data_IF_202158953059
#
_entry.id   IF_202158953059
#
_cell.length_a   1.000
_cell.length_b   1.000
_cell.length_c   1.000
_cell.angle_alpha   90.00
_cell.angle_beta   90.00
_cell.angle_gamma   90.00
#
_symmetry.space_group_name_H-M   'P 1'
#
loop_
_entity.id
_entity.type
_entity.pdbx_description
1 polymer ?
#
# COMPACT_ATOMS: atom_id res chain seq x y z
N UNK A 1 23.29 -4.31 8.35
CA UNK A 1 21.83 -4.08 7.52
C UNK A 1 22.15 -4.55 5.95
N UNK A 2 21.86 -5.62 5.44
CA UNK A 2 21.80 -6.10 4.06
C UNK A 2 21.61 -5.34 3.03
N UNK A 3 22.37 -4.75 2.31
CA UNK A 3 22.40 -4.02 0.85
C UNK A 3 21.68 -4.95 -0.57
N UNK A 4 20.49 -4.79 -0.79
CA UNK A 4 19.94 -5.49 -1.98
C UNK A 4 20.58 -4.87 -3.14
N UNK A 5 20.96 -5.88 -3.81
CA UNK A 5 21.12 -5.16 -5.62
C UNK A 5 20.67 -5.89 -6.69
N UNK A 6 19.51 -5.76 -7.18
CA UNK A 6 19.46 -6.62 -8.18
C UNK A 6 19.26 -6.00 -9.83
N UNK A 7 19.52 -6.24 -10.51
CA UNK A 7 19.08 -6.04 -12.29
C UNK A 7 17.75 -6.23 -12.33
N UNK A 8 17.36 -5.63 -13.14
CA UNK A 8 15.92 -5.48 -13.32
C UNK A 8 15.60 -4.49 -14.50
N UNK A 9 14.73 -5.20 -15.50
CA UNK A 9 14.25 -4.57 -16.75
C UNK A 9 13.86 -3.37 -16.33
N UNK A 10 13.68 -2.30 -17.66
CA UNK A 10 13.07 -0.61 -17.30
C UNK A 10 12.13 -0.55 -17.49
N UNK A 11 11.13 -1.43 -18.04
CA UNK A 11 9.63 -1.55 -17.28
C UNK A 11 9.39 -1.65 -15.98
N UNK A 12 10.32 -2.67 -15.12
CA UNK A 12 9.91 -2.79 -13.90
C UNK A 12 10.32 -1.70 -12.90
N UNK A 13 11.98 -0.91 -13.43
CA UNK A 13 12.39 0.14 -12.46
C UNK A 13 11.37 1.15 -12.67
N UNK A 14 10.88 1.70 -14.06
CA UNK A 14 9.94 2.93 -14.69
C UNK A 14 8.73 2.72 -13.75
N UNK A 15 7.98 1.72 -13.33
CA UNK A 15 6.66 1.47 -12.47
C UNK A 15 7.57 1.74 -11.01
N UNK A 16 8.37 1.19 -10.66
CA UNK A 16 8.72 1.74 -9.02
C UNK A 16 9.00 3.16 -8.78
N UNK A 17 9.77 3.76 -10.34
CA UNK A 17 9.98 5.05 -9.90
C UNK A 17 8.57 5.39 -9.84
N UNK A 18 8.05 5.24 -10.69
CA UNK A 18 6.47 6.03 -11.06
C UNK A 18 5.86 6.01 -9.68
N UNK A 19 6.20 5.00 -8.88
CA UNK A 19 5.03 4.65 -7.66
C UNK A 19 6.10 5.52 -6.68
N UNK A 20 6.99 5.90 -6.69
CA UNK A 20 8.00 6.61 -5.88
C UNK A 20 7.50 7.74 -5.58
N UNK A 21 7.37 8.22 -7.08
CA UNK A 21 7.22 9.86 -7.29
C UNK A 21 5.42 9.88 -6.79
N UNK A 22 4.82 8.99 -7.10
CA UNK A 22 3.10 9.15 -7.37
C UNK A 22 2.79 9.45 -5.99
N UNK A 23 3.65 7.95 -4.82
CA UNK A 23 3.08 8.01 -3.52
C UNK A 23 4.35 8.56 -2.64
N UNK A 24 4.93 9.20 -2.67
CA UNK A 24 5.60 10.45 -2.32
C UNK A 24 6.83 9.34 -1.17
N UNK A 25 7.37 7.99 -1.69
CA UNK A 25 7.99 7.28 -0.62
C UNK A 25 9.17 6.72 -1.57
N UNK A 26 10.24 6.92 -0.56
CA UNK A 26 11.55 6.45 -1.33
C UNK A 26 11.37 4.67 -2.01
N UNK A 27 12.52 4.31 -2.72
CA UNK A 27 12.38 3.30 -3.72
C UNK A 27 12.50 2.15 -2.78
N UNK A 28 13.82 2.55 -1.95
CA UNK A 28 14.25 1.59 -0.20
C UNK A 28 12.91 1.51 0.57
N UNK A 29 12.28 2.41 0.86
CA UNK A 29 10.89 2.14 1.86
C UNK A 29 10.13 0.91 0.87
N UNK A 30 9.46 1.39 -0.28
CA UNK A 30 8.89 0.53 -1.43
C UNK A 30 9.33 -0.72 -0.98
N UNK A 31 10.58 -1.15 -1.45
CA UNK A 31 11.62 -2.25 -0.96
C UNK A 31 11.48 -3.36 -0.26
N UNK A 32 11.11 -2.33 1.26
CA UNK A 32 10.98 -3.30 2.48
C UNK A 32 9.93 -3.25 2.58
N UNK A 33 8.60 -2.30 2.49
CA UNK A 33 7.40 -2.97 2.24
C UNK A 33 6.82 -4.01 1.27
N UNK A 34 7.44 -4.22 0.06
CA UNK A 34 7.03 -5.31 -0.46
C UNK A 34 7.55 -6.62 -0.25
N UNK A 35 8.74 -6.43 0.55
CA UNK A 35 9.45 -7.90 0.82
C UNK A 35 8.63 -8.32 2.12
N UNK A 36 8.16 -7.16 3.44
CA UNK A 36 7.38 -7.75 4.25
C UNK A 36 6.24 -8.03 3.69
N UNK A 37 5.55 -7.82 2.72
CA UNK A 37 4.31 -8.05 2.21
C UNK A 37 4.23 -9.12 1.69
N UNK A 38 5.18 -9.72 0.74
CA UNK A 38 5.23 -10.69 -0.44
C UNK A 38 5.93 -12.04 0.64
N UNK A 39 6.86 -11.85 1.16
CA UNK A 39 7.41 -13.12 2.07
C UNK A 39 6.78 -14.30 2.58
N UNK A 40 5.97 -14.25 3.03
CA UNK A 40 5.27 -15.51 2.75
C UNK A 40 4.09 -15.78 1.98
N UNK A 41 4.00 -15.10 0.91
CA UNK A 41 2.98 -15.57 -0.51
C UNK A 41 3.37 -16.04 -1.81
N UNK A 42 2.97 -16.63 -2.54
CA UNK A 42 3.42 -17.34 -3.74
C UNK A 42 3.50 -15.87 -4.29
N UNK A 43 4.78 -16.24 -5.17
CA UNK A 43 5.35 -15.10 -6.31
C UNK A 43 5.13 -15.72 -7.33
N UNK A 44 5.10 -14.61 -8.54
CA UNK A 44 5.07 -14.84 -10.16
C UNK A 44 6.69 -14.85 -10.14
N UNK A 45 6.96 -16.02 -11.29
CA UNK A 45 8.19 -16.18 -11.72
C UNK A 45 8.44 -15.13 -13.29
N UNK A 46 9.64 -14.87 -12.99
CA UNK A 46 10.43 -13.76 -13.88
C UNK A 46 10.31 -14.95 -15.00
N UNK A 47 10.84 -15.43 -16.03
CA UNK A 47 11.05 -16.05 -16.95
C UNK A 47 12.08 -15.13 -17.72
N UNK A 48 13.66 -16.05 -17.46
CA UNK A 48 15.49 -14.89 -17.41
C UNK A 48 15.27 -15.43 -18.70
N UNK A 49 14.75 -14.10 -19.45
CA UNK A 49 15.21 -13.87 -20.85
C UNK A 49 16.68 -12.75 -20.73
N UNK A 50 17.76 -12.98 -21.86
CA UNK A 50 18.88 -11.94 -21.09
C UNK A 50 18.39 -10.27 -20.89
N UNK A 51 18.36 -9.84 -19.49
CA UNK A 51 18.00 -9.23 -18.82
C UNK A 51 19.16 -7.98 -19.62
N UNK A 52 18.75 -7.04 -20.09
CA UNK A 52 19.28 -5.54 -19.97
C UNK A 52 18.48 -4.64 -19.24
N UNK A 53 19.38 -4.33 -18.28
CA UNK A 53 17.97 -3.55 -17.54
C UNK A 53 18.94 -2.89 -16.40
N UNK A 54 18.44 -1.86 -15.53
CA UNK A 54 18.87 -0.83 -14.39
C UNK A 54 19.30 -1.81 -13.22
N UNK A 55 20.73 -1.35 -12.15
CA UNK A 55 20.39 -2.39 -11.14
C UNK A 55 19.13 -0.98 -10.31
N UNK A 56 18.28 -2.00 -9.30
CA UNK A 56 17.32 -1.52 -8.36
C UNK A 56 18.92 -1.62 -6.97
N UNK A 57 19.07 -0.48 -6.06
CA UNK A 57 19.85 -0.84 -4.97
C UNK A 57 18.92 -0.10 -3.76
N UNK A 58 18.41 -1.10 -2.85
CA UNK A 58 18.43 -0.33 -1.35
C UNK A 58 18.90 -1.07 -0.26
N UNK A 59 18.62 -0.44 0.71
CA UNK A 59 19.19 -1.36 2.03
C UNK A 59 17.91 -1.45 2.83
N UNK A 60 18.29 -3.03 3.15
CA UNK A 60 17.12 -3.57 3.89
C UNK A 60 16.71 -2.76 5.42
N UNK A 61 15.52 -2.72 5.75
CA UNK A 61 15.66 -1.91 7.70
C UNK A 61 15.94 -3.57 8.50
N UNK A 62 16.40 -3.13 9.70
CA UNK A 62 16.46 -3.98 10.74
C UNK A 62 15.59 -5.46 10.87
N UNK A 63 14.51 -4.88 11.26
CA UNK A 63 13.03 -6.18 11.02
C UNK A 63 13.43 -6.92 9.75
N UNK A 64 13.29 -6.70 8.66
CA UNK A 64 13.57 -6.88 7.23
C UNK A 64 14.96 -7.90 7.19
N UNK A 65 15.98 -7.58 7.50
CA UNK A 65 17.33 -7.48 7.73
C UNK A 65 17.65 -9.15 8.36
N UNK A 66 16.71 -9.25 9.47
CA UNK A 66 16.84 -10.07 10.58
C UNK A 66 16.05 -11.45 9.54
N UNK A 67 15.41 -11.34 9.44
CA UNK A 67 14.55 -12.41 8.48
C UNK A 67 14.19 -12.75 7.26
N UNK A 68 15.34 -12.03 6.38
CA UNK A 68 15.59 -12.21 5.26
C UNK A 68 16.06 -13.56 4.59
N UNK A 69 17.09 -14.01 5.13
CA UNK A 69 18.05 -15.25 5.28
C UNK A 69 16.96 -16.52 5.24
N UNK A 70 16.09 -16.95 6.31
CA UNK A 70 15.16 -17.89 6.73
C UNK A 70 13.99 -17.68 5.53
N UNK A 71 13.62 -16.35 5.20
CA UNK A 71 12.56 -16.12 4.18
C UNK A 71 13.03 -16.69 2.75
N UNK A 72 14.11 -16.35 2.09
CA UNK A 72 14.46 -16.47 1.66
C UNK A 72 15.19 -18.02 0.64
N UNK A 73 15.45 -18.81 1.64
CA UNK A 73 15.59 -20.51 2.19
C UNK A 73 14.72 -20.99 2.20
N UNK A 74 13.64 -20.35 2.32
CA UNK A 74 11.98 -21.11 2.56
C UNK A 74 11.45 -20.83 0.73
N UNK A 75 11.58 -20.21 0.62
CA UNK A 75 11.57 -19.65 -1.09
C UNK A 75 12.04 -20.58 -1.93
N UNK A 76 12.71 -21.34 -1.78
CA UNK A 76 13.31 -22.12 -3.01
C UNK A 76 14.10 -21.69 -3.92
N UNK A 77 13.89 -20.86 -4.31
CA UNK A 77 14.62 -19.46 -5.63
C UNK A 77 15.85 -19.54 -5.01
N UNK A 78 16.80 -19.82 -6.30
CA UNK A 78 18.11 -20.37 -6.64
C UNK A 78 18.79 -19.38 -6.27
N UNK A 79 18.87 -18.25 -6.44
CA UNK A 79 19.50 -16.81 -5.87
C UNK A 79 18.89 -15.75 -5.17
N UNK A 80 19.28 -14.94 -4.69
CA UNK A 80 18.81 -13.77 -4.13
C UNK A 80 18.66 -12.63 -5.28
N UNK A 81 18.75 -12.68 -6.55
CA UNK A 81 18.66 -11.87 -7.62
C UNK A 81 17.05 -12.47 -7.81
N UNK A 82 16.91 -13.39 -8.07
CA UNK A 82 15.85 -13.77 -8.79
C UNK A 82 15.09 -13.81 -7.62
N UNK A 83 15.14 -13.99 -6.64
CA UNK A 83 13.55 -14.12 -5.31
C UNK A 83 13.44 -12.46 -5.30
N UNK A 84 14.19 -11.23 -5.63
CA UNK A 84 14.03 -9.85 -5.49
C UNK A 84 13.24 -9.98 -6.98
N UNK A 85 14.07 -9.99 -8.21
CA UNK A 85 13.00 -10.28 -9.62
C UNK A 85 11.26 -10.34 -9.25
N UNK A 86 11.21 -11.60 -8.69
CA UNK A 86 9.98 -12.64 -8.56
C UNK A 86 8.76 -11.30 -7.61
N UNK A 87 9.72 -11.36 -6.46
CA UNK A 87 8.85 -10.01 -5.78
C UNK A 87 8.81 -8.92 -6.18
N UNK A 88 9.35 -8.06 -6.97
CA UNK A 88 8.97 -6.50 -8.20
C UNK A 88 7.98 -6.89 -9.10
N UNK A 89 8.34 -8.00 -9.45
CA UNK A 89 7.72 -8.91 -10.79
C UNK A 89 5.89 -8.67 -10.33
N UNK A 90 5.84 -9.61 -9.26
CA UNK A 90 4.74 -10.00 -8.11
C UNK A 90 4.23 -8.42 -8.28
N UNK A 91 4.81 -7.56 -7.55
CA UNK A 91 3.92 -6.75 -7.13
C UNK A 91 3.63 -5.50 -8.61
N UNK A 92 4.43 -4.92 -9.53
CA UNK A 92 4.01 -4.14 -10.34
C UNK A 92 3.29 -4.82 -11.29
N UNK A 93 2.69 -6.26 -11.45
CA UNK A 93 1.71 -6.38 -12.04
C UNK A 93 0.42 -6.37 -11.84
N UNK A 94 0.32 -5.79 -10.56
CA UNK A 94 -0.27 -5.07 -10.09
C UNK A 94 -1.22 -4.04 -10.68
N UNK A 95 -2.72 -3.39 -10.95
CA UNK A 95 -2.97 -2.21 -11.03
C UNK A 95 -2.68 -1.17 -10.17
N UNK A 96 -2.42 0.11 -10.49
CA UNK A 96 -1.70 1.15 -9.37
C UNK A 96 -2.22 0.80 -8.22
N UNK A 97 -3.97 1.20 -8.06
CA UNK A 97 -5.10 1.21 -6.60
C UNK A 97 -4.52 -0.22 -5.92
N UNK A 98 -4.00 -1.18 -6.27
CA UNK A 98 -3.66 -2.50 -5.89
C UNK A 98 -2.59 -2.54 -4.74
N UNK A 99 -1.57 -1.71 -5.35
CA UNK A 99 0.07 -1.17 -5.28
C UNK A 99 -0.18 -0.75 -4.32
N UNK A 100 -1.00 0.56 -4.21
CA UNK A 100 -1.53 1.20 -2.93
C UNK A 100 -1.86 0.87 -1.80
N UNK A 101 -2.70 -0.37 -2.07
CA UNK A 101 -3.22 -0.89 -0.67
C UNK A 101 -2.51 -1.95 -0.39
N UNK A 102 -0.89 -2.09 -1.15
CA UNK A 102 0.03 -2.98 -0.24
C UNK A 102 1.04 -1.93 0.27
N UNK A 103 0.96 -0.60 -0.38
CA UNK A 103 2.30 0.17 -0.06
C UNK A 103 1.25 1.16 1.72
N UNK A 104 0.23 0.97 1.57
CA UNK A 104 -0.42 1.44 3.01
C UNK A 104 -1.31 0.45 3.82
N UNK A 105 -0.72 -0.95 3.84
CA UNK A 105 -1.76 -1.85 4.13
C UNK A 105 -2.09 -1.51 5.34
N UNK A 106 -1.47 -0.86 6.33
CA UNK A 106 -1.88 -0.60 7.66
C UNK A 106 -2.90 0.27 7.65
N UNK A 107 -2.91 1.30 6.77
CA UNK A 107 -3.71 2.44 6.63
C UNK A 107 -5.43 1.29 6.57
N UNK A 108 -5.28 0.71 5.24
CA UNK A 108 -6.34 0.10 4.61
C UNK A 108 -6.74 -1.13 5.64
N UNK A 109 -6.08 -1.39 6.22
CA UNK A 109 -6.72 -2.99 7.66
C UNK A 109 -7.11 -1.72 8.30
N UNK A 110 -7.08 -0.37 9.09
CA UNK A 110 -7.08 0.31 10.12
C UNK A 110 -8.69 0.97 9.77
N UNK A 111 -8.54 1.34 8.55
CA UNK A 111 -10.37 1.75 7.27
C UNK A 111 -11.08 0.60 7.70
N UNK A 112 -10.65 -0.58 7.09
CA UNK A 112 -11.65 -1.32 7.32
C UNK A 112 -12.03 -2.04 8.78
N UNK A 113 -11.42 -2.03 9.75
CA UNK A 113 -11.76 -2.13 10.99
C UNK A 113 -12.66 -1.35 11.68
N UNK A 114 -12.37 0.19 11.69
CA UNK A 114 -13.00 1.16 12.02
C UNK A 114 -14.80 1.03 11.31
N UNK A 115 -14.34 0.42 9.72
CA UNK A 115 -16.12 0.30 9.14
C UNK A 115 -16.45 -0.80 9.02
N UNK A 116 -16.28 -2.23 9.55
CA UNK A 116 -16.47 -3.09 10.48
C UNK A 116 -17.02 -3.75 12.12
N UNK A 117 -16.64 -2.45 12.90
CA UNK A 117 -16.46 -2.30 14.29
C UNK A 117 -17.76 -1.72 14.09
N UNK A 118 -18.43 -0.58 13.26
CA UNK A 118 -19.35 0.76 12.96
C UNK A 118 -18.67 1.71 13.69
N UNK A 119 -17.68 2.29 14.01
CA UNK A 119 -16.71 3.52 15.12
C UNK A 119 -16.38 4.27 14.07
N UNK A 120 -16.70 5.55 14.78
CA UNK A 120 -15.56 6.90 13.94
C UNK A 120 -14.40 6.45 14.32
N UNK A 121 -13.52 7.03 13.43
CA UNK A 121 -12.07 7.04 13.44
C UNK A 121 -11.69 8.44 13.52
N UNK A 122 -10.44 8.86 14.09
CA UNK A 122 -9.56 9.61 13.83
C UNK A 122 -8.39 9.51 12.89
N UNK A 123 -8.62 10.57 11.81
CA UNK A 123 -7.34 10.21 10.71
C UNK A 123 -6.48 11.68 10.78
N UNK A 124 -5.07 10.76 10.53
CA UNK A 124 -4.04 12.46 10.79
C UNK A 124 -4.42 12.36 8.84
N UNK A 125 -4.47 13.72 8.72
CA UNK A 125 -4.86 13.97 7.12
C UNK A 125 -3.81 15.29 6.90
N UNK A 126 -2.96 15.45 6.39
CA UNK A 126 -1.87 16.29 6.15
C UNK A 126 -1.25 16.72 7.84
N UNK A 127 -1.61 17.95 7.91
CA UNK A 127 -1.16 18.55 9.66
C UNK A 127 -2.51 18.90 10.32
N UNK A 128 -3.87 18.19 10.14
CA UNK A 128 -4.95 18.11 10.62
C UNK A 128 -5.27 16.41 11.20
N UNK A 129 -5.85 16.83 12.35
CA UNK A 129 -6.79 15.52 13.07
C UNK A 129 -8.14 15.77 12.32
N UNK A 130 -8.54 14.56 11.73
CA UNK A 130 -10.23 14.42 11.56
C UNK A 130 -10.63 13.63 12.14
N UNK A 131 -12.24 13.54 12.44
CA UNK A 131 -13.03 12.52 13.29
C UNK A 131 -13.96 12.48 11.68
N UNK A 132 -14.06 11.37 11.62
CA UNK A 132 -14.94 10.77 10.64
C UNK A 132 -15.28 9.55 10.87
N UNK A 133 -16.45 9.10 10.39
CA UNK A 133 -17.37 8.05 10.50
C UNK A 133 -17.27 7.32 8.61
N UNK A 134 -16.40 6.68 8.78
CA UNK A 134 -16.03 5.51 7.32
C UNK A 134 -16.62 5.08 6.90
N UNK A 135 -17.53 5.16 5.72
CA UNK A 135 -18.43 4.62 5.07
C UNK A 135 -18.02 3.47 4.16
N UNK A 136 -16.86 3.58 3.36
CA UNK A 136 -16.47 2.72 2.07
C UNK A 136 -15.58 3.48 1.76
N UNK A 137 -14.73 2.34 0.80
CA UNK A 137 -13.19 2.55 -0.02
C UNK A 137 -13.91 2.90 -1.16
N UNK A 138 -13.67 3.79 -1.87
CA UNK A 138 -13.85 3.86 -3.66
C UNK A 138 -12.39 4.04 -4.31
N UNK A 139 -12.03 3.42 -5.43
CA UNK A 139 -11.34 3.55 -6.88
C UNK A 139 -11.69 4.88 -7.62
N UNK A 140 -10.77 5.84 -7.56
CA UNK A 140 -11.27 7.03 -8.85
C UNK A 140 -10.78 5.93 -10.51
N UNK A 141 -11.53 5.90 -11.12
CA UNK A 141 -11.18 5.35 -12.37
C UNK A 141 -9.61 5.75 -13.02
N UNK A 142 -10.23 6.75 -13.46
CA UNK A 142 -9.42 7.70 -13.87
C UNK A 142 -8.22 8.29 -13.16
N UNK A 143 -8.16 8.24 -11.95
CA UNK A 143 -6.42 8.56 -11.07
C UNK A 143 -6.07 6.72 -11.04
N UNK A 144 -6.51 6.00 -10.61
CA UNK A 144 -6.40 4.30 -9.93
C UNK A 144 -5.67 4.67 -8.75
N UNK A 145 -6.88 5.52 -7.94
CA UNK A 145 -6.20 5.95 -6.53
C UNK A 145 -7.51 5.79 -5.67
N UNK A 146 -7.05 5.28 -4.70
CA UNK A 146 -8.11 5.05 -3.41
C UNK A 146 -8.38 6.12 -2.57
N UNK A 147 -9.71 5.97 -2.24
CA UNK A 147 -10.62 7.35 -1.40
C UNK A 147 -11.18 6.62 -0.47
N UNK A 148 -10.95 7.36 0.97
CA UNK A 148 -11.74 6.95 2.04
C UNK A 148 -12.97 7.92 2.01
N UNK A 149 -14.37 7.06 1.24
CA UNK A 149 -15.43 8.03 1.67
C UNK A 149 -16.17 8.15 3.06
N UNK A 150 -16.43 9.72 3.84
CA UNK A 150 -16.36 9.58 5.01
C UNK A 150 -17.97 10.74 5.03
N UNK A 151 -17.95 10.70 6.34
CA UNK A 151 -18.81 12.21 6.92
C UNK A 151 -17.55 12.35 8.07
N UNK A 152 -17.19 13.58 7.63
CA UNK A 152 -16.15 14.28 9.20
C UNK A 152 -16.74 15.02 9.51
N UNK A 153 -16.71 15.46 10.76
CA UNK A 153 -17.50 16.01 12.00
C UNK A 153 -17.38 16.99 12.03
N UNK A 154 -15.46 17.95 11.94
CA UNK A 154 -15.71 18.71 12.17
C UNK A 154 -16.01 19.81 10.31
N UNK A 155 -15.71 19.36 9.82
CA UNK A 155 -16.82 19.87 8.62
C UNK A 155 -18.33 19.75 8.25
N UNK A 156 -18.76 19.05 9.24
CA UNK A 156 -20.27 18.82 9.19
C UNK A 156 -20.80 18.24 7.73
N UNK A 157 -20.29 17.53 7.19
CA UNK A 157 -19.94 17.40 5.76
C UNK A 157 -19.59 15.86 5.10
N UNK A 158 -19.96 15.16 3.97
CA UNK A 158 -19.37 14.31 3.50
C UNK A 158 -17.61 15.04 2.76
N UNK A 159 -16.89 13.62 2.87
CA UNK A 159 -15.58 13.58 1.66
C UNK A 159 -14.92 12.66 1.68
N UNK A 160 -14.06 12.91 0.29
CA UNK A 160 -13.05 11.95 -0.17
C UNK A 160 -11.88 12.36 0.26
N UNK A 161 -10.99 11.41 1.34
CA UNK A 161 -9.97 11.23 1.71
C UNK A 161 -8.68 10.32 0.45
N UNK A 162 -8.11 10.74 -0.10
CA UNK A 162 -6.82 10.07 -0.34
C UNK A 162 -6.71 9.11 0.65
N UNK A 163 -5.91 7.61 0.46
CA UNK A 163 -6.07 6.95 1.62
C UNK A 163 -4.61 7.37 1.57
N UNK A 164 -3.96 7.08 0.73
CA UNK A 164 -1.89 7.50 0.41
C UNK A 164 -1.74 8.65 0.75
N UNK A 165 -2.58 9.49 1.44
CA UNK A 165 -2.13 10.55 2.02
C UNK A 165 -2.93 10.77 4.03
N UNK A 166 -3.34 9.70 4.01
CA UNK A 166 -3.44 9.49 5.83
C UNK A 166 -2.01 9.01 6.57
N UNK A 167 -1.64 9.82 7.14
CA UNK A 167 -0.27 9.68 8.19
C UNK A 167 -0.62 8.50 9.16
N UNK A 168 -2.17 8.75 9.66
CA UNK A 168 -2.23 8.09 11.15
C UNK A 168 -3.64 7.35 11.12
N UNK A 169 -3.84 6.47 11.98
CA UNK A 169 -5.12 6.14 12.17
C UNK A 169 -5.41 5.91 13.51
N UNK A 170 -6.45 6.39 14.35
CA UNK A 170 -6.82 6.03 15.84
C UNK A 170 -8.06 5.66 16.34
N UNK A 171 -8.04 4.48 16.47
CA UNK A 171 -10.02 4.03 17.15
C UNK A 171 -10.26 5.03 18.15
N UNK A 172 -11.84 5.17 17.93
CA UNK A 172 -12.94 6.07 19.00
C UNK A 172 -13.82 4.80 19.37
N UNK A 173 -14.20 5.60 20.85
CA UNK A 173 -15.58 4.50 21.00
C UNK A 173 -16.80 5.41 20.72
N UNK A 174 -16.86 6.37 20.07
CA UNK A 174 -17.59 6.48 19.10
C UNK A 174 -18.29 5.87 18.11
N UNK A 175 -19.75 5.53 17.74
CA UNK A 175 -21.04 4.63 17.00
C UNK A 175 -20.74 5.70 15.75
N UNK A 176 -20.77 5.10 14.61
CA UNK A 176 -20.79 6.11 13.06
C UNK A 176 -22.44 5.94 13.60
N UNK A 177 -22.54 7.29 12.96
CA UNK A 177 -24.43 7.96 12.89
C UNK A 177 -24.64 8.23 11.32
N UNK A 178 -25.12 7.39 10.66
CA UNK A 178 -25.70 7.36 9.20
C UNK A 178 -26.71 8.92 9.02
N UNK A 179 -25.71 9.79 8.67
CA UNK A 179 -26.96 10.83 8.27
C UNK A 179 -27.74 11.18 7.37
N UNK A 180 -27.15 10.83 6.22
CA UNK A 180 -28.27 9.87 5.41
C UNK A 180 -28.03 8.75 4.29
N UNK A 181 -28.59 8.04 4.86
CA UNK A 181 -28.46 6.39 4.20
C UNK A 181 -29.03 6.36 2.58
N UNK A 182 -29.58 7.04 2.23
CA UNK A 182 -30.19 7.12 0.52
C UNK A 182 -28.96 7.91 -0.33
N UNK A 183 -28.57 8.51 0.50
CA UNK A 183 -27.24 9.68 -0.44
C UNK A 183 -26.01 8.38 -0.25
N UNK A 184 -25.37 7.62 0.72
CA UNK A 184 -24.24 7.24 0.71
C UNK A 184 -24.89 6.08 0.11
N UNK A 185 -25.74 5.56 0.00
CA UNK A 185 -25.81 4.31 -1.31
C UNK A 185 -26.26 4.55 -2.34
N UNK A 186 -26.76 5.80 -3.12
CA UNK A 186 -26.11 6.44 -3.95
C UNK A 186 -25.14 6.58 -4.97
N UNK A 187 -23.78 6.62 -3.55
CA UNK A 187 -22.35 7.13 -4.11
C UNK A 187 -21.62 6.07 -4.21
N UNK A 188 -22.07 5.09 -3.79
CA UNK A 188 -21.40 3.28 -3.32
C UNK A 188 -21.22 3.05 -4.26
N UNK A 189 -22.32 3.18 -5.68
CA UNK A 189 -22.57 2.44 -6.62
C UNK A 189 -21.40 2.98 -7.48
#
# INVERSE_FOLDING_TARGET
MKKVRVTISDFMNEIIKSDSEYFKMPVGRIGNIIFKYYMDKNLNKVELGNFSGEVLQFNLNKNNDEIFMDTFVRSRVETEAEYWRNIIFTYINNLRYRREEILFEKIFRKIKEGMESKRKIKIKYHKYIRLVSPYFVKVADDENRSYLFCYCEKNNDYRNYRISEIEEIWFTNEKIEVKDKKYIDEVSV
#
